data_IF_197126901437
#
_entry.id   IF_197126901437
#
_cell.length_a   1.000
_cell.length_b   1.000
_cell.length_c   1.000
_cell.angle_alpha   90.00
_cell.angle_beta   90.00
_cell.angle_gamma   90.00
#
_symmetry.space_group_name_H-M   'P 1'
#
loop_
_entity.id
_entity.type
_entity.pdbx_description
1 polymer ?
#
# COMPACT_ATOMS: atom_id res chain seq x y z
N UNK A 1 12.28 14.99 -9.73
CA UNK A 1 11.41 15.29 -8.69
C UNK A 1 12.08 15.86 -7.34
N UNK A 2 13.29 14.86 -6.85
CA UNK A 2 14.03 14.93 -5.45
C UNK A 2 14.82 16.29 -5.47
N UNK A 3 15.23 16.55 -6.77
CA UNK A 3 16.33 17.44 -6.99
C UNK A 3 15.83 19.20 -6.84
N UNK A 4 14.35 18.95 -6.89
CA UNK A 4 13.83 20.35 -7.47
C UNK A 4 12.81 20.46 -6.27
N UNK A 5 12.18 19.43 -5.05
CA UNK A 5 11.74 19.80 -3.92
C UNK A 5 11.75 20.08 -2.85
N UNK A 6 13.60 20.21 -2.91
CA UNK A 6 14.33 20.65 -1.23
C UNK A 6 14.22 19.55 -0.70
N UNK A 7 13.86 17.98 -0.72
CA UNK A 7 13.72 16.71 -0.01
C UNK A 7 15.11 16.44 0.55
N UNK A 8 15.35 16.18 1.27
CA UNK A 8 16.38 15.79 2.25
C UNK A 8 16.30 14.07 2.29
N UNK A 9 16.67 13.62 1.46
CA UNK A 9 16.53 11.82 1.15
C UNK A 9 18.10 11.42 2.15
N UNK A 10 17.69 10.55 3.04
CA UNK A 10 18.88 10.02 3.70
C UNK A 10 19.07 8.85 3.42
N UNK A 11 18.61 8.02 2.25
CA UNK A 11 18.55 6.60 1.82
C UNK A 11 18.78 6.58 0.43
N UNK A 12 19.60 5.57 0.25
CA UNK A 12 18.82 4.60 -1.57
C UNK A 12 17.33 4.79 -1.89
N UNK A 13 16.64 4.99 -2.83
CA UNK A 13 15.50 4.10 -2.72
C UNK A 13 15.74 2.48 -3.49
N UNK A 14 15.14 1.92 -3.43
CA UNK A 14 15.18 0.50 -3.72
C UNK A 14 13.74 0.14 -4.52
N UNK A 15 14.60 -0.60 -6.06
CA UNK A 15 13.93 -1.06 -6.51
C UNK A 15 13.77 -2.50 -6.99
N UNK A 16 12.72 -3.24 -6.82
CA UNK A 16 12.48 -4.76 -7.02
C UNK A 16 11.63 -5.02 -8.25
N UNK A 17 11.38 -5.97 -8.96
CA UNK A 17 10.14 -6.59 -9.76
C UNK A 17 9.67 -8.25 -9.17
N UNK A 18 8.62 -8.45 -9.62
CA UNK A 18 8.12 -9.99 -9.41
C UNK A 18 7.31 -10.03 -10.66
N UNK A 19 7.02 -11.15 -10.89
CA UNK A 19 6.12 -11.58 -11.99
C UNK A 19 4.41 -11.28 -11.57
N UNK A 20 3.47 -11.65 -12.33
CA UNK A 20 2.48 -11.34 -11.91
C UNK A 20 2.11 -12.90 -11.00
N UNK A 21 0.87 -12.81 -10.01
CA UNK A 21 0.32 -13.91 -9.20
C UNK A 21 -0.78 -13.68 -9.40
N UNK A 22 -1.93 -15.20 -8.87
CA UNK A 22 -3.11 -15.45 -8.80
C UNK A 22 -3.79 -15.40 -7.41
N UNK A 23 -3.24 -14.80 -5.96
CA UNK A 23 -3.00 -14.45 -5.09
C UNK A 23 -3.87 -13.28 -4.46
N UNK A 24 -5.23 -13.33 -4.27
CA UNK A 24 -6.26 -12.47 -3.92
C UNK A 24 -6.17 -11.07 -3.39
N UNK A 25 -5.00 -10.45 -2.32
CA UNK A 25 -4.38 -9.70 -1.99
C UNK A 25 -2.97 -9.79 -2.25
N UNK A 26 -2.16 -10.86 -3.08
CA UNK A 26 -1.20 -10.10 -3.42
C UNK A 26 -0.76 -8.75 -4.02
N UNK A 27 0.67 -7.75 -3.56
CA UNK A 27 1.03 -6.83 -4.45
C UNK A 27 0.79 -6.66 -5.56
N UNK A 28 1.41 -8.03 -6.15
CA UNK A 28 1.50 -8.37 -7.64
C UNK A 28 0.38 -9.48 -8.66
N UNK A 29 -0.88 -9.39 -7.55
CA UNK A 29 -2.35 -9.79 -8.03
C UNK A 29 -2.31 -9.31 -9.39
N UNK A 30 -2.90 -10.18 -10.46
CA UNK A 30 -2.59 -9.83 -11.56
C UNK A 30 -1.88 -9.09 -12.92
N UNK A 31 -0.83 -8.52 -12.19
CA UNK A 31 0.00 -8.03 -13.36
C UNK A 31 1.52 -7.73 -12.75
N UNK A 32 2.28 -7.96 -13.50
CA UNK A 32 3.90 -7.97 -13.31
C UNK A 32 4.29 -6.10 -12.71
N UNK A 33 4.96 -6.03 -11.55
CA UNK A 33 5.11 -5.71 -10.50
C UNK A 33 6.53 -5.04 -9.94
N UNK A 34 6.37 -3.37 -10.09
CA UNK A 34 7.93 -2.88 -9.62
C UNK A 34 7.56 -2.27 -8.63
N UNK A 35 8.33 -3.21 -7.58
CA UNK A 35 8.37 -2.65 -6.41
C UNK A 35 9.44 -1.26 -6.08
N UNK A 36 8.97 -0.22 -5.20
CA UNK A 36 9.71 1.24 -5.35
C UNK A 36 9.78 1.25 -3.50
N UNK A 37 10.51 1.38 -2.54
CA UNK A 37 10.34 1.49 -1.32
C UNK A 37 11.10 2.63 -1.25
N UNK A 38 11.02 3.76 -0.84
CA UNK A 38 11.51 5.17 -0.06
C UNK A 38 11.61 4.76 1.53
N UNK A 39 12.60 5.33 1.83
CA UNK A 39 13.02 4.99 3.11
C UNK A 39 13.53 6.35 3.88
N UNK A 40 13.69 6.83 4.97
CA UNK A 40 13.94 7.79 5.95
C UNK A 40 14.58 6.94 7.16
N UNK A 41 15.84 8.05 8.01
CA UNK A 41 16.06 7.58 9.10
C UNK A 41 15.01 7.85 10.66
N UNK A 42 14.83 6.45 11.16
CA UNK A 42 14.27 6.64 12.40
C UNK A 42 14.74 8.16 13.27
N UNK A 43 13.48 8.54 13.61
CA UNK A 43 13.64 9.97 14.47
C UNK A 43 13.59 11.09 13.21
N UNK A 44 13.73 11.45 12.01
CA UNK A 44 13.45 12.19 10.71
C UNK A 44 12.37 12.62 10.56
N UNK A 45 12.13 13.72 10.10
CA UNK A 45 10.55 13.73 9.56
C UNK A 45 10.50 13.47 8.54
N UNK A 46 9.64 12.53 7.99
CA UNK A 46 9.62 11.69 6.55
C UNK A 46 7.85 11.88 5.90
N UNK A 47 7.18 12.96 6.87
CA UNK A 47 5.81 12.71 6.23
C UNK A 47 5.86 13.95 4.69
N UNK A 48 6.34 14.59 4.53
CA UNK A 48 6.34 15.44 3.11
C UNK A 48 7.13 14.53 2.11
N UNK A 49 8.06 13.96 2.13
CA UNK A 49 8.46 13.25 1.33
C UNK A 49 7.54 11.30 0.53
N UNK A 50 7.00 10.82 1.78
CA UNK A 50 6.45 9.40 2.09
C UNK A 50 5.11 10.36 1.12
N UNK A 51 4.26 11.45 1.76
CA UNK A 51 2.98 11.99 1.08
C UNK A 51 3.47 12.33 -0.48
N UNK A 52 4.82 12.76 -0.92
CA UNK A 52 5.25 13.05 -2.13
C UNK A 52 4.91 12.11 -3.17
N UNK A 53 5.82 10.73 -2.47
CA UNK A 53 5.71 9.33 -3.04
C UNK A 53 4.68 8.75 -3.55
N UNK A 54 4.10 8.71 -2.55
CA UNK A 54 2.40 8.17 -2.42
C UNK A 54 1.55 8.41 -3.51
N UNK A 55 1.46 9.95 -3.22
CA UNK A 55 0.85 11.03 -4.70
C UNK A 55 1.09 10.48 -5.90
N UNK A 56 2.29 10.15 -6.59
CA UNK A 56 3.02 9.71 -7.47
C UNK A 56 2.62 8.30 -7.68
N UNK A 57 3.10 7.13 -6.72
CA UNK A 57 2.78 5.54 -6.57
C UNK A 57 1.00 5.41 -6.87
N UNK A 58 0.07 6.69 -6.46
CA UNK A 58 -1.16 6.30 -6.74
C UNK A 58 -1.75 6.70 -8.28
N UNK A 59 -1.00 7.58 -8.54
CA UNK A 59 -1.20 7.88 -9.97
C UNK A 59 -0.99 6.76 -10.82
N UNK A 60 -0.07 5.92 -10.73
CA UNK A 60 -0.17 4.67 -11.34
C UNK A 60 -0.19 3.47 -11.21
N UNK A 61 -1.96 3.21 -9.85
CA UNK A 61 -2.66 2.52 -9.55
C UNK A 61 -1.61 1.77 -8.48
N UNK A 62 -0.76 2.20 -7.82
CA UNK A 62 0.33 1.66 -6.22
C UNK A 62 0.00 0.91 -5.59
N UNK A 63 0.29 -0.82 -5.69
CA UNK A 63 -0.44 -1.15 -4.21
C UNK A 63 0.44 -0.97 -3.33
N UNK A 64 0.04 -0.22 -2.07
CA UNK A 64 0.67 0.11 -0.96
C UNK A 64 1.51 -1.33 -0.48
N UNK A 65 2.28 -1.73 0.26
CA UNK A 65 2.74 -2.95 1.29
C UNK A 65 2.00 -3.02 2.37
N UNK A 66 1.33 -3.86 2.53
CA UNK A 66 0.63 -4.17 3.84
C UNK A 66 1.27 -3.83 5.05
N UNK A 67 2.08 -4.08 5.44
CA UNK A 67 2.76 -3.63 6.50
C UNK A 67 3.87 -2.51 6.58
N UNK A 68 3.68 -1.66 5.69
CA UNK A 68 4.13 -0.55 6.15
C UNK A 68 3.28 1.01 5.86
N UNK A 69 4.36 2.19 5.60
CA UNK A 69 3.27 3.35 5.99
C UNK A 69 2.90 3.55 4.98
N UNK A 70 1.23 3.99 4.98
CA UNK A 70 0.75 4.23 3.84
C UNK A 70 -0.54 5.16 4.55
N UNK A 71 -1.37 5.81 3.57
CA UNK A 71 -2.58 6.50 3.83
C UNK A 71 -3.96 6.22 3.42
N UNK A 72 -3.73 5.08 2.53
CA UNK A 72 -4.84 4.38 1.89
C UNK A 72 -5.68 3.38 2.41
N UNK A 73 -7.00 3.89 2.31
CA UNK A 73 -8.35 2.80 2.61
C UNK A 73 -8.89 2.27 2.15
N UNK A 74 -9.99 1.38 2.54
CA UNK A 74 -10.57 0.34 1.49
C UNK A 74 -10.76 0.86 0.78
N UNK A 75 -11.76 2.31 0.30
CA UNK A 75 -11.67 2.48 -0.98
C UNK A 75 -11.11 2.52 -2.00
N UNK A 76 -9.64 2.83 -1.72
CA UNK A 76 -8.55 3.08 -2.58
C UNK A 76 -8.35 1.24 -2.88
N UNK A 77 -8.37 0.32 -2.16
CA UNK A 77 -7.54 -0.94 -2.58
C UNK A 77 -8.96 -1.14 -3.20
N UNK A 78 -9.94 -1.51 -2.80
CA UNK A 78 -11.14 -1.74 -3.96
C UNK A 78 -11.08 -1.52 -4.89
N UNK A 79 -10.02 -0.31 -5.70
CA UNK A 79 -10.50 0.30 -6.69
C UNK A 79 -9.17 -0.22 -7.44
N UNK A 80 -8.33 -0.93 -7.12
CA UNK A 80 -6.57 -1.15 -7.40
C UNK A 80 -6.14 -3.05 -7.44
N UNK A 81 -7.11 -3.77 -6.44
CA UNK A 81 -7.58 -4.86 -5.87
C UNK A 81 -8.34 -5.43 -7.00
N UNK A 82 -8.38 -6.52 -8.32
CA UNK A 82 -9.55 -6.52 -8.86
C UNK A 82 -10.62 -7.76 -8.36
N UNK A 83 -9.89 -8.46 -6.95
CA UNK A 83 -10.46 -9.31 -6.06
C UNK A 83 -10.40 -9.20 -4.91
N UNK A 84 -10.74 -8.24 -4.22
CA UNK A 84 -10.98 -7.27 -2.88
C UNK A 84 -11.88 -7.61 -2.61
N UNK A 85 -12.95 -7.23 -3.35
CA UNK A 85 -14.83 -8.19 -2.98
C UNK A 85 -14.86 -9.47 -2.31
N UNK A 86 -13.75 -10.42 -3.40
CA UNK A 86 -14.03 -11.93 -2.46
C UNK A 86 -13.42 -12.08 -1.37
N UNK A 87 -11.91 -11.33 -1.31
CA UNK A 87 -11.54 -11.27 0.37
C UNK A 87 -12.47 -10.84 1.69
N UNK A 88 -13.34 -9.73 1.15
CA UNK A 88 -13.74 -9.19 2.12
C UNK A 88 -15.22 -9.80 2.91
N UNK A 89 -15.61 -10.76 1.41
CA UNK A 89 -16.73 -11.53 1.68
C UNK A 89 -16.48 -12.79 2.01
N UNK A 90 -15.15 -12.86 2.06
CA UNK A 90 -14.73 -14.24 2.99
C UNK A 90 -14.47 -14.00 4.03
N UNK A 91 -13.46 -12.58 4.79
CA UNK A 91 -13.39 -12.31 6.16
C UNK A 91 -15.40 -12.18 7.04
N UNK A 92 -16.35 -11.86 6.18
CA UNK A 92 -17.44 -11.49 6.38
C UNK A 92 -17.71 -12.94 7.31
N UNK A 93 -17.96 -13.55 6.38
CA UNK A 93 -18.40 -15.24 6.86
C UNK A 93 -17.63 -15.47 7.48
N UNK A 94 -16.44 -15.64 7.61
CA UNK A 94 -15.40 -16.69 9.00
C UNK A 94 -15.47 -15.64 10.02
N UNK A 95 -15.07 -14.02 10.17
CA UNK A 95 -15.07 -13.39 11.03
C UNK A 95 -15.93 -12.49 11.47
N UNK A 96 -17.82 -12.82 11.42
CA UNK A 96 -19.07 -12.19 11.30
C UNK A 96 -18.67 -10.87 12.53
N UNK A 97 -18.23 -11.20 13.75
CA UNK A 97 -18.23 -10.24 14.76
C UNK A 97 -17.26 -9.25 14.89
N UNK A 98 -15.76 -9.19 13.74
CA UNK A 98 -15.00 -8.75 13.35
C UNK A 98 -14.02 -8.74 14.74
N UNK A 99 -13.36 -9.88 15.38
CA UNK A 99 -12.85 -9.95 16.50
C UNK A 99 -11.49 -9.93 15.90
N UNK A 100 -11.04 -9.81 14.91
CA UNK A 100 -9.49 -9.89 14.19
C UNK A 100 -9.62 -8.47 13.67
N UNK A 101 -10.47 -7.53 14.04
CA UNK A 101 -10.42 -6.24 13.73
C UNK A 101 -9.03 -5.18 14.45
N UNK A 102 -8.85 -4.53 13.94
CA UNK A 102 -8.31 -3.27 14.59
C UNK A 102 -8.31 -2.06 13.81
N UNK A 103 -7.69 -0.54 14.05
CA UNK A 103 -8.23 0.51 13.33
C UNK A 103 -7.58 0.11 12.18
N UNK A 104 -6.31 -0.05 12.05
CA UNK A 104 -5.66 -0.25 10.52
C UNK A 104 -6.39 -1.50 9.80
N UNK A 105 -7.14 -2.60 10.03
CA UNK A 105 -7.40 -3.42 9.37
C UNK A 105 -9.13 -2.61 8.84
N UNK A 106 -9.62 -2.03 9.93
CA UNK A 106 -10.94 -1.51 9.39
C UNK A 106 -10.75 -0.28 8.57
N UNK A 107 -9.68 0.39 8.73
CA UNK A 107 -9.17 1.32 7.06
C UNK A 107 -8.91 0.70 6.16
N UNK A 108 -8.18 -0.52 6.23
CA UNK A 108 -7.91 -1.33 4.61
C UNK A 108 -8.61 -2.25 4.35
N UNK A 109 -9.58 -2.77 5.24
CA UNK A 109 -10.67 -3.69 4.82
C UNK A 109 -12.36 -2.89 4.94
N UNK A 110 -12.33 -1.82 5.52
CA UNK A 110 -13.90 -1.74 5.59
C UNK A 110 -14.34 -2.42 6.80
N UNK A 111 -15.39 -2.09 7.43
CA UNK A 111 -15.89 -2.09 8.50
C UNK A 111 -16.27 -4.21 8.34
#
# INVERSE_FOLDING_TARGET
MVDRSGLRISFPVEVRTAPADDITLSTASGRDSAYIAVHMVKGTSYSKYFTAAEHIFTAYEGRPHWGKIHTRDAGYFASVYPRFGEFTALRDRLDPDRRFQNDYVRRVLGE
#
